data_IF_833768217479
#
_entry.id   IF_833768217479
#
_cell.length_a   1.000
_cell.length_b   1.000
_cell.length_c   1.000
_cell.angle_alpha   90.00
_cell.angle_beta   90.00
_cell.angle_gamma   90.00
#
_symmetry.space_group_name_H-M   'P 1'
#
loop_
_entity.id
_entity.type
_entity.pdbx_description
1 polymer ?
#
# COMPACT_ATOMS: atom_id res chain seq x y z
N UNK A 1 34.33 17.81 -95.98
CA UNK A 1 35.44 18.16 -94.90
C UNK A 1 35.09 18.98 -93.95
N UNK A 2 35.53 17.90 -92.80
CA UNK A 2 36.21 18.29 -91.26
C UNK A 2 34.91 18.00 -90.09
N UNK A 3 34.81 17.01 -90.45
CA UNK A 3 34.19 16.52 -88.64
C UNK A 3 35.26 16.83 -87.63
N UNK A 4 34.55 16.97 -86.63
CA UNK A 4 35.04 17.00 -85.27
C UNK A 4 33.80 16.66 -84.13
N UNK A 5 33.86 15.36 -83.70
CA UNK A 5 33.18 14.72 -83.32
C UNK A 5 33.09 15.01 -81.94
N UNK A 6 32.81 15.41 -80.82
CA UNK A 6 32.51 15.76 -79.39
C UNK A 6 31.67 14.53 -78.60
N UNK A 7 32.87 13.73 -78.05
CA UNK A 7 32.66 12.64 -77.35
C UNK A 7 32.05 13.51 -75.94
N UNK A 8 30.41 13.53 -75.49
CA UNK A 8 29.84 13.49 -74.38
C UNK A 8 29.72 12.52 -73.14
N UNK A 9 30.73 12.76 -72.36
CA UNK A 9 31.17 12.20 -70.67
C UNK A 9 29.92 12.44 -70.05
N UNK A 10 29.28 11.26 -70.12
CA UNK A 10 28.09 11.47 -69.08
C UNK A 10 28.66 10.58 -67.83
N UNK A 11 29.31 11.90 -66.88
CA UNK A 11 29.38 11.44 -65.50
C UNK A 11 27.93 10.79 -65.13
N UNK A 12 27.66 9.19 -64.49
CA UNK A 12 27.16 8.86 -63.85
C UNK A 12 27.12 9.46 -62.20
N UNK A 13 26.35 10.19 -61.64
CA UNK A 13 26.79 10.69 -60.03
C UNK A 13 25.28 9.85 -59.23
N UNK A 14 26.28 8.69 -58.86
CA UNK A 14 25.57 7.93 -57.89
C UNK A 14 25.30 8.13 -56.52
N UNK A 15 24.22 9.32 -56.40
CA UNK A 15 23.80 10.00 -54.73
C UNK A 15 23.14 8.54 -53.97
N UNK A 16 24.06 8.57 -53.29
CA UNK A 16 23.80 7.71 -52.01
C UNK A 16 22.92 8.02 -51.04
N UNK A 17 22.26 8.14 -51.23
CA UNK A 17 21.47 8.40 -49.75
C UNK A 17 21.42 7.41 -48.72
N UNK A 18 22.23 7.73 -47.39
CA UNK A 18 22.07 7.29 -46.24
C UNK A 18 20.85 7.37 -45.63
N UNK A 19 20.17 5.79 -45.84
CA UNK A 19 18.93 5.75 -45.26
C UNK A 19 19.40 5.73 -43.29
N UNK A 20 19.33 6.25 -42.90
CA UNK A 20 19.29 6.01 -41.63
C UNK A 20 17.55 5.72 -40.78
N UNK A 21 17.35 4.34 -40.90
CA UNK A 21 16.57 3.98 -40.24
C UNK A 21 16.94 4.14 -38.92
N UNK A 22 16.50 4.91 -38.23
CA UNK A 22 16.57 5.34 -36.38
C UNK A 22 15.06 4.22 -36.14
N UNK A 23 16.19 2.92 -35.60
CA UNK A 23 15.55 2.41 -34.75
C UNK A 23 14.87 2.82 -33.21
N UNK A 24 14.28 3.38 -33.20
CA UNK A 24 13.67 4.26 -32.28
C UNK A 24 13.30 2.98 -30.92
N UNK A 25 14.32 3.16 -30.38
CA UNK A 25 14.15 1.88 -29.13
C UNK A 25 13.25 2.43 -28.39
N UNK A 26 12.11 2.55 -28.71
CA UNK A 26 10.40 2.96 -27.25
C UNK A 26 11.56 2.69 -25.78
N UNK A 27 12.29 3.30 -25.50
CA UNK A 27 12.27 2.49 -24.27
C UNK A 27 10.61 2.63 -23.52
N UNK A 28 10.82 1.24 -23.00
CA UNK A 28 9.79 0.37 -21.94
C UNK A 28 10.07 1.17 -21.05
N UNK A 29 9.46 2.13 -20.43
CA UNK A 29 9.45 2.43 -18.87
C UNK A 29 10.17 1.46 -17.87
N UNK A 30 11.52 1.00 -17.99
CA UNK A 30 11.28 -0.18 -16.75
C UNK A 30 10.42 0.62 -15.84
N UNK A 31 8.91 0.11 -15.46
CA UNK A 31 8.65 -0.59 -14.54
C UNK A 31 9.15 -0.33 -13.38
N UNK A 32 9.70 0.97 -12.71
CA UNK A 32 10.27 1.28 -11.45
C UNK A 32 9.83 0.53 -10.22
N UNK A 33 9.98 -0.58 -9.30
CA UNK A 33 9.31 -1.20 -8.65
C UNK A 33 8.93 -0.55 -7.50
N UNK A 34 7.72 0.52 -7.04
CA UNK A 34 6.96 1.09 -6.10
C UNK A 34 7.30 0.30 -4.68
N UNK A 35 7.59 1.28 -3.99
CA UNK A 35 8.10 1.11 -2.25
C UNK A 35 6.82 2.05 -1.81
N UNK A 36 5.83 1.21 -0.92
CA UNK A 36 5.14 2.11 -0.12
C UNK A 36 4.55 1.95 1.68
N UNK A 37 4.33 3.08 2.17
CA UNK A 37 4.55 3.10 3.83
C UNK A 37 3.12 3.37 4.08
N UNK A 38 2.28 3.30 5.16
CA UNK A 38 1.24 4.07 5.41
C UNK A 38 1.95 5.29 6.34
N UNK A 39 1.45 6.44 6.32
CA UNK A 39 1.76 7.48 6.89
C UNK A 39 0.62 8.01 7.10
N UNK A 40 -0.23 7.53 8.05
CA UNK A 40 -1.56 8.62 8.76
C UNK A 40 -0.84 9.39 10.21
N UNK A 41 -1.04 10.45 10.18
CA UNK A 41 -1.05 11.42 11.49
C UNK A 41 -2.70 11.01 11.91
N UNK A 42 -2.48 10.63 12.90
CA UNK A 42 -4.57 11.02 14.04
C UNK A 42 -4.31 12.27 14.60
N UNK A 43 -5.09 13.24 14.70
CA UNK A 43 -5.83 14.24 15.56
C UNK A 43 -5.85 14.09 16.55
N UNK A 44 -5.96 14.35 17.88
CA UNK A 44 -6.63 14.62 18.48
C UNK A 44 -6.12 13.21 19.60
N UNK A 45 -6.04 14.39 21.42
CA UNK A 45 -6.17 13.49 22.48
C UNK A 45 -7.14 13.05 22.89
N UNK A 46 -6.86 11.78 23.84
CA UNK A 46 -8.19 11.18 24.51
C UNK A 46 -8.43 11.68 25.84
N UNK A 47 -10.12 12.05 25.15
CA UNK A 47 -10.77 13.13 26.69
C UNK A 47 -10.97 12.30 27.81
N UNK A 48 -10.70 10.88 27.47
CA UNK A 48 -10.53 10.36 28.82
C UNK A 48 -9.32 9.12 29.11
N UNK A 49 -8.35 9.25 30.04
CA UNK A 49 -7.51 7.94 30.11
C UNK A 49 -8.11 6.81 30.90
N UNK A 50 -7.48 5.53 30.50
CA UNK A 50 -8.12 4.61 31.08
C UNK A 50 -7.24 4.23 32.16
N UNK A 51 -5.85 4.91 31.51
CA UNK A 51 -4.28 4.69 32.37
C UNK A 51 -4.19 2.95 32.28
N UNK A 52 -2.55 2.21 33.36
CA UNK A 52 -2.24 1.54 32.60
C UNK A 52 -1.58 1.13 31.42
N UNK A 53 -1.19 -0.33 31.55
CA UNK A 53 0.15 -0.60 30.45
C UNK A 53 -0.62 -1.15 29.43
N UNK A 54 -0.26 -1.06 27.77
CA UNK A 54 -1.07 -1.67 26.92
C UNK A 54 -0.09 -2.55 26.33
N UNK A 55 0.08 -3.38 25.83
CA UNK A 55 0.65 -3.93 25.25
C UNK A 55 -0.31 -4.16 23.38
N UNK A 56 0.48 -4.05 22.31
CA UNK A 56 -0.20 -3.90 21.44
C UNK A 56 0.44 -5.57 20.26
N UNK A 57 -0.19 -6.56 19.90
CA UNK A 57 0.32 -7.55 19.56
C UNK A 57 0.76 -7.14 17.74
N UNK A 58 1.46 -7.90 17.41
CA UNK A 58 1.46 -8.04 15.78
C UNK A 58 -0.01 -8.28 15.23
N UNK A 59 -0.74 -7.62 14.80
CA UNK A 59 -1.86 -7.95 13.76
C UNK A 59 -1.62 -9.19 13.01
N UNK A 60 -3.00 -10.00 13.09
CA UNK A 60 -2.92 -11.01 12.26
C UNK A 60 -3.55 -10.68 10.96
N UNK A 61 -3.25 -10.83 9.78
CA UNK A 61 -3.74 -10.84 8.40
C UNK A 61 -4.74 -11.80 7.78
N UNK A 62 -5.67 -11.52 7.03
CA UNK A 62 -5.96 -13.03 6.31
C UNK A 62 -4.73 -13.20 5.26
N UNK A 63 -5.12 -14.57 4.76
CA UNK A 63 -3.87 -14.96 4.21
C UNK A 63 -3.56 -14.60 2.75
N UNK A 64 -5.12 -13.82 2.13
CA UNK A 64 -4.86 -13.18 0.46
C UNK A 64 -3.95 -12.08 0.50
N UNK A 65 -3.84 -11.27 1.71
CA UNK A 65 -3.31 -10.45 1.87
C UNK A 65 -1.94 -10.47 2.58
N UNK A 66 -1.48 -11.69 3.14
CA UNK A 66 -0.51 -12.21 4.11
C UNK A 66 0.90 -11.70 3.08
N UNK A 67 1.22 -10.45 2.59
CA UNK A 67 2.58 -10.13 1.33
C UNK A 67 2.75 -8.98 1.94
N UNK A 68 3.70 -8.79 0.91
CA UNK A 68 4.11 -6.99 0.83
C UNK A 68 3.74 -6.70 -0.64
N UNK A 69 3.02 -7.66 -1.14
CA UNK A 69 2.50 -7.18 -2.58
C UNK A 69 1.14 -6.46 -2.17
N UNK A 70 0.96 -5.28 -3.29
CA UNK A 70 -0.65 -4.94 -3.19
C UNK A 70 -1.49 -6.38 -4.34
N UNK A 71 -2.79 -5.77 -3.68
CA UNK A 71 -3.78 -7.12 -4.26
C UNK A 71 -4.79 -6.21 -4.99
N UNK A 72 -5.83 -6.35 -5.69
CA UNK A 72 -6.21 -5.52 -6.64
C UNK A 72 -7.65 -6.61 -6.71
N UNK A 73 -8.82 -6.63 -6.56
CA UNK A 73 -10.06 -7.29 -6.91
C UNK A 73 -10.84 -6.14 -8.09
N UNK A 74 -10.81 -7.43 -9.16
CA UNK A 74 -11.19 -6.84 -10.27
C UNK A 74 -12.78 -7.29 -10.39
N UNK A 75 -13.06 -7.53 -11.37
CA UNK A 75 -14.59 -7.87 -11.86
C UNK A 75 -14.53 -9.27 -11.32
N UNK A 76 -15.99 -9.98 -10.96
CA UNK A 76 -16.14 -11.49 -10.83
C UNK A 76 -15.32 -11.95 -9.77
N UNK A 77 -15.11 -10.62 -8.96
CA UNK A 77 -14.61 -11.68 -7.78
C UNK A 77 -13.06 -11.79 -8.19
N UNK A 78 -12.22 -12.08 -8.94
CA UNK A 78 -10.76 -11.85 -9.42
C UNK A 78 -10.17 -11.04 -9.01
N UNK A 79 -8.94 -11.46 -7.95
CA UNK A 79 -8.12 -11.41 -7.19
C UNK A 79 -6.15 -11.31 -8.15
N UNK A 80 -6.23 -9.87 -8.22
CA UNK A 80 -4.49 -9.92 -9.02
C UNK A 80 -3.49 -8.74 -8.02
N UNK A 81 -2.60 -10.24 -7.65
CA UNK A 81 -1.37 -9.71 -6.89
C UNK A 81 -0.37 -8.40 -8.26
N UNK A 82 -0.05 -7.43 -7.44
CA UNK A 82 1.04 -6.55 -7.91
C UNK A 82 2.27 -6.84 -7.54
N UNK A 83 2.97 -7.36 -8.27
CA UNK A 83 4.61 -7.98 -7.71
C UNK A 83 5.32 -6.64 -8.39
N UNK A 84 4.91 -5.39 -8.65
CA UNK A 84 5.47 -3.95 -8.99
C UNK A 84 5.67 -3.31 -7.84
N UNK A 85 4.19 -2.76 -7.15
CA UNK A 85 4.05 -2.25 -6.75
C UNK A 85 3.51 -2.99 -4.92
N UNK A 86 4.48 -2.75 -3.89
CA UNK A 86 4.41 -3.79 -2.68
C UNK A 86 4.91 -2.13 -1.44
N UNK A 87 4.52 -2.98 -0.43
CA UNK A 87 4.76 -2.46 0.59
C UNK A 87 6.36 -2.14 1.45
N UNK A 88 6.49 -1.25 1.98
CA UNK A 88 8.30 -1.76 2.44
C UNK A 88 8.21 -2.77 3.46
N UNK A 89 7.17 -3.34 3.55
CA UNK A 89 7.12 -4.49 4.73
C UNK A 89 5.60 -5.07 5.04
N UNK A 90 5.58 -6.39 5.68
CA UNK A 90 4.14 -6.69 5.27
C UNK A 90 3.68 -6.11 6.09
N UNK A 91 1.86 -5.54 5.45
CA UNK A 91 0.98 -4.51 5.82
C UNK A 91 0.71 -4.97 7.16
N UNK A 92 0.44 -5.82 7.98
CA UNK A 92 0.14 -6.39 9.14
C UNK A 92 1.02 -5.48 10.25
N UNK A 93 2.29 -5.44 10.03
CA UNK A 93 3.37 -4.26 10.74
C UNK A 93 3.51 -3.37 10.62
N UNK A 94 2.77 -2.85 9.50
CA UNK A 94 2.60 -1.45 9.15
C UNK A 94 1.63 -0.78 9.87
N UNK A 95 0.25 -1.98 9.64
CA UNK A 95 -0.97 -1.13 10.40
C UNK A 95 -0.57 -1.43 12.26
N UNK A 96 0.36 -2.01 12.43
CA UNK A 96 0.48 -2.90 13.98
C UNK A 96 1.03 -1.07 14.24
N UNK A 97 2.42 -1.07 13.84
CA UNK A 97 3.02 -0.05 14.24
C UNK A 97 2.36 1.49 13.97
N UNK A 98 1.34 1.72 13.44
CA UNK A 98 0.28 2.58 13.27
C UNK A 98 -0.35 2.76 14.37
N UNK A 99 -1.23 1.96 14.63
CA UNK A 99 -2.22 1.98 15.64
C UNK A 99 -0.91 2.07 16.95
N UNK A 100 -0.12 1.57 17.13
CA UNK A 100 1.15 1.81 18.43
C UNK A 100 1.11 3.00 18.53
N UNK A 101 1.78 3.95 17.46
CA UNK A 101 1.95 5.05 17.42
C UNK A 101 0.77 6.06 17.71
N UNK A 102 -0.39 5.57 17.58
CA UNK A 102 -1.59 6.75 17.97
C UNK A 102 -2.13 6.28 19.43
N UNK A 103 -1.93 5.03 20.10
CA UNK A 103 -2.13 4.58 21.21
C UNK A 103 -1.32 5.58 22.09
N UNK A 104 -0.08 5.69 21.95
CA UNK A 104 1.07 6.79 22.41
C UNK A 104 0.57 7.92 22.59
N UNK A 105 0.18 8.24 21.07
CA UNK A 105 -0.25 9.75 20.99
C UNK A 105 -1.38 10.17 21.64
N UNK A 106 -2.37 9.20 21.92
CA UNK A 106 -3.69 9.72 22.23
C UNK A 106 -3.81 9.84 24.13
N UNK A 107 -2.53 9.05 24.86
CA UNK A 107 -2.36 8.91 26.16
C UNK A 107 -3.87 8.04 26.71
N UNK A 108 -4.52 7.54 26.16
CA UNK A 108 -5.45 6.79 26.54
C UNK A 108 -5.05 5.74 28.07
N UNK A 109 -3.68 5.43 27.51
CA UNK A 109 -2.92 4.18 28.62
C UNK A 109 -1.85 5.10 28.86
N UNK A 110 -1.12 5.03 29.89
CA UNK A 110 -0.06 5.47 30.51
C UNK A 110 1.28 4.83 29.84
N UNK A 111 1.39 3.65 29.34
CA UNK A 111 2.20 3.18 28.77
C UNK A 111 2.26 2.35 27.41
N UNK A 112 2.62 2.36 26.30
CA UNK A 112 2.40 1.33 25.38
C UNK A 112 3.33 0.83 24.89
N UNK A 113 3.18 -1.20 25.20
CA UNK A 113 4.84 -1.27 25.60
C UNK A 113 4.59 -2.49 24.26
N UNK A 114 5.83 -2.91 24.05
CA UNK A 114 5.92 -4.16 22.99
C UNK A 114 5.52 -5.06 23.88
N UNK A 115 4.96 -6.13 23.18
CA UNK A 115 4.70 -7.44 23.79
C UNK A 115 6.08 -8.70 24.52
N UNK A 116 6.94 -8.21 23.92
CA UNK A 116 8.72 -8.52 24.14
C UNK A 116 8.95 -8.16 25.63
N UNK A 117 8.37 -7.03 25.95
CA UNK A 117 8.92 -6.31 27.51
C UNK A 117 8.79 -7.18 28.46
N UNK A 118 9.66 -6.55 29.76
CA UNK A 118 9.27 -7.74 30.20
C UNK A 118 8.68 -6.75 31.59
N UNK A 119 8.03 -5.96 31.46
CA UNK A 119 6.93 -5.20 32.00
C UNK A 119 5.60 -5.70 31.92
N UNK A 120 4.54 -6.01 32.68
CA UNK A 120 3.73 -6.63 32.86
C UNK A 120 2.67 -5.96 32.26
N UNK A 121 1.74 -5.92 31.04
CA UNK A 121 0.40 -5.37 30.58
C UNK A 121 -0.75 -5.78 30.86
N UNK A 122 -1.28 -4.35 31.38
CA UNK A 122 -2.63 -4.53 31.89
C UNK A 122 -4.29 -5.02 31.02
N UNK A 123 -3.45 -4.72 29.63
CA UNK A 123 -4.36 -4.57 28.59
C UNK A 123 -3.61 -5.30 27.54
N UNK A 124 -3.96 -6.20 26.94
CA UNK A 124 -3.69 -6.48 25.51
C UNK A 124 -4.35 -5.89 24.34
N UNK A 125 -3.89 -5.63 23.07
CA UNK A 125 -4.76 -5.43 22.08
C UNK A 125 -4.38 -6.16 21.24
N UNK A 126 -5.31 -6.71 20.17
CA UNK A 126 -5.04 -7.68 19.12
C UNK A 126 -5.91 -7.07 17.88
N UNK A 127 -5.54 -7.09 16.81
CA UNK A 127 -6.06 -6.99 15.71
C UNK A 127 -6.08 -7.84 14.23
N UNK A 128 -6.82 -7.94 13.66
CA UNK A 128 -7.53 -9.33 12.74
C UNK A 128 -7.18 -8.33 11.18
N UNK A 129 -6.81 -7.96 10.43
CA UNK A 129 -7.14 -7.59 9.05
C UNK A 129 -7.61 -8.98 8.50
N UNK A 130 -9.13 -8.54 7.96
CA UNK A 130 -9.71 -9.35 6.89
C UNK A 130 -9.36 -8.92 5.80
N UNK A 131 -9.64 -7.33 5.56
CA UNK A 131 -9.37 -7.40 3.82
C UNK A 131 -8.42 -6.21 3.96
N UNK A 132 -7.84 -6.30 2.74
CA UNK A 132 -7.24 -4.91 2.02
C UNK A 132 -6.20 -5.25 0.79
N UNK A 133 -7.41 -4.25 0.18
CA UNK A 133 -7.66 -4.70 -1.35
C UNK A 133 -7.81 -3.12 -1.97
N UNK A 134 -7.09 -2.85 -3.34
CA UNK A 134 -8.04 -2.03 -4.20
C UNK A 134 -8.74 -2.80 -4.73
N UNK A 135 -10.33 -1.62 -4.72
CA UNK A 135 -11.24 -2.01 -5.29
C UNK A 135 -11.57 -1.64 -7.05
N UNK A 136 -11.40 -2.57 -7.90
CA UNK A 136 -11.24 -1.94 -9.05
C UNK A 136 -12.48 -3.24 -10.12
N UNK A 137 -13.17 -3.40 -9.40
CA UNK A 137 -14.94 -4.70 -10.17
C UNK A 137 -15.07 -3.80 -11.05
N UNK A 138 -15.05 -2.03 -10.64
CA UNK A 138 -15.86 -1.29 -11.85
C UNK A 138 -14.78 -0.73 -12.59
N UNK A 139 -14.83 0.03 -13.67
CA UNK A 139 -14.15 0.49 -14.67
C UNK A 139 -14.37 2.30 -13.41
N UNK A 140 -15.14 2.50 -12.92
CA UNK A 140 -15.33 3.50 -12.15
C UNK A 140 -16.07 3.54 -11.28
N UNK A 141 -16.39 4.21 -9.63
CA UNK A 141 -15.24 5.02 -8.65
C UNK A 141 -14.18 3.72 -8.68
N UNK A 142 -13.34 3.84 -8.38
CA UNK A 142 -12.28 2.83 -7.84
C UNK A 142 -12.13 3.14 -5.85
N UNK A 143 -11.96 1.60 -5.23
CA UNK A 143 -11.55 2.43 -3.88
C UNK A 143 -10.72 1.38 -3.41
N UNK A 144 -9.71 2.36 -2.33
CA UNK A 144 -9.43 1.53 -1.41
C UNK A 144 -9.91 1.09 -0.07
N UNK A 145 -9.97 -0.25 0.31
CA UNK A 145 -10.49 -1.29 1.22
C UNK A 145 -9.78 -1.96 2.13
N UNK A 146 -10.72 -1.41 3.58
CA UNK A 146 -9.56 -2.06 4.50
C UNK A 146 -10.96 -2.75 5.42
N UNK A 147 -10.30 -3.53 5.82
CA UNK A 147 -11.27 -4.43 7.17
C UNK A 147 -10.29 -4.60 8.30
N UNK A 148 -10.86 -4.51 9.22
CA UNK A 148 -10.03 -4.67 11.14
C UNK A 148 -10.61 -5.04 11.70
N UNK A 149 -10.90 -5.99 12.50
CA UNK A 149 -11.76 -6.32 13.67
C UNK A 149 -10.54 -6.08 14.85
N UNK A 150 -10.83 -5.69 15.56
CA UNK A 150 -10.20 -5.51 17.22
C UNK A 150 -10.68 -6.00 18.65
N UNK A 151 -9.85 -6.58 19.61
CA UNK A 151 -10.10 -6.78 20.75
C UNK A 151 -9.37 -6.19 21.27
N UNK A 152 -9.86 -5.80 22.49
CA UNK A 152 -8.90 -5.28 23.56
C UNK A 152 -9.42 -6.14 24.73
N UNK A 153 -8.31 -6.79 25.38
CA UNK A 153 -8.48 -7.88 26.47
C UNK A 153 -7.51 -7.01 27.60
N UNK A 154 -8.40 -7.45 28.76
CA UNK A 154 -8.00 -7.19 30.50
C UNK A 154 -7.58 -8.00 30.73
N UNK A 155 -6.40 -7.98 31.15
CA UNK A 155 -5.57 -9.02 32.07
C UNK A 155 -6.15 -8.68 33.80
N UNK A 156 -6.44 -9.60 34.19
CA UNK A 156 -7.08 -9.90 35.68
C UNK A 156 -6.59 -10.78 36.05
N UNK A 157 -5.11 -11.25 36.78
CA UNK A 157 -4.11 -12.11 37.40
C UNK A 157 -4.81 -13.36 36.55
N UNK A 158 -5.45 -14.09 36.98
CA UNK A 158 -5.68 -15.28 35.90
C UNK A 158 -6.82 -15.23 34.95
N UNK A 159 -7.12 -14.31 34.65
CA UNK A 159 -8.62 -14.14 33.89
C UNK A 159 -8.21 -12.97 32.67
N UNK A 160 -8.20 -13.51 31.65
CA UNK A 160 -8.47 -12.81 30.37
C UNK A 160 -9.92 -12.41 29.86
N UNK A 161 -9.55 -11.15 30.41
CA UNK A 161 -11.39 -10.57 29.46
C UNK A 161 -11.03 -9.63 28.06
N UNK A 162 -12.17 -10.41 27.18
CA UNK A 162 -12.58 -9.52 26.05
C UNK A 162 -13.70 -8.12 26.90
N UNK A 163 -13.05 -7.03 27.15
CA UNK A 163 -13.71 -5.43 27.45
C UNK A 163 -14.28 -4.57 26.34
N UNK A 164 -13.54 -4.97 25.09
CA UNK A 164 -13.78 -4.54 23.23
C UNK A 164 -13.54 -4.84 22.61
N UNK A 165 -15.08 -4.84 21.55
CA UNK A 165 -14.60 -6.24 20.38
C UNK A 165 -15.09 -5.18 19.44
N UNK A 166 -14.38 -4.73 18.44
CA UNK A 166 -14.96 -3.95 16.99
C UNK A 166 -14.92 -3.74 15.84
N UNK A 167 -15.32 -3.82 14.83
CA UNK A 167 -15.05 -4.32 13.61
C UNK A 167 -15.03 -3.11 12.51
N UNK A 168 -14.19 -2.44 11.84
CA UNK A 168 -14.23 -1.78 11.15
C UNK A 168 -14.14 -2.07 9.82
N UNK A 169 -14.88 -1.05 8.56
CA UNK A 169 -15.15 -2.16 7.21
C UNK A 169 -14.99 -0.06 6.71
N UNK A 170 -13.88 -0.20 6.07
CA UNK A 170 -13.97 1.08 5.57
C UNK A 170 -13.95 0.99 3.68
N UNK A 171 -14.18 1.64 3.46
CA UNK A 171 -13.83 1.86 1.64
C UNK A 171 -14.14 3.13 1.57
N UNK A 172 -12.78 3.96 0.63
CA UNK A 172 -12.61 4.94 0.58
C UNK A 172 -12.56 5.35 -0.86
N UNK A 173 -12.80 5.86 -1.73
CA UNK A 173 -13.02 6.50 -3.32
C UNK A 173 -11.30 6.94 -3.11
N UNK A 174 -10.68 6.63 -4.30
CA UNK A 174 -9.32 7.06 -4.56
C UNK A 174 -10.02 8.13 -6.36
N UNK A 175 -8.95 8.83 -6.37
CA UNK A 175 -8.92 10.00 -7.47
C UNK A 175 -8.60 9.01 -8.91
N UNK A 176 -7.23 8.14 -8.62
CA UNK A 176 -7.37 7.50 -9.36
C UNK A 176 -6.42 5.87 -9.18
N UNK A 177 -7.37 5.11 -10.29
CA UNK A 177 -6.40 3.80 -10.50
C UNK A 177 -4.80 3.64 -9.88
N UNK A 178 -4.38 4.58 -9.28
CA UNK A 178 -2.49 4.70 -9.24
C UNK A 178 -2.29 3.74 -7.74
N UNK A 179 -0.90 3.02 -7.65
CA UNK A 179 -0.70 2.74 -6.49
C UNK A 179 -0.45 3.77 -5.74
N UNK A 180 0.02 5.57 -5.64
CA UNK A 180 -0.09 5.99 -4.81
C UNK A 180 -1.18 6.40 -3.90
N UNK A 181 -2.37 6.92 -4.91
CA UNK A 181 -3.82 6.77 -4.49
C UNK A 181 -4.35 5.67 -3.72
N UNK A 182 -4.08 4.92 -3.61
CA UNK A 182 -4.56 3.24 -3.27
C UNK A 182 -3.60 3.76 -1.74
N UNK A 183 -2.64 3.92 -1.92
CA UNK A 183 -2.15 4.20 -0.44
C UNK A 183 -2.75 5.58 0.48
N UNK A 184 -2.84 6.11 0.02
CA UNK A 184 -3.40 7.93 0.29
C UNK A 184 -4.74 7.20 0.72
N UNK A 185 -5.74 6.22 0.14
CA UNK A 185 -6.93 5.46 0.32
C UNK A 185 -7.15 4.52 1.30
N UNK A 186 -5.46 3.67 1.74
CA UNK A 186 -5.37 3.10 2.61
C UNK A 186 -5.28 4.10 4.31
N UNK A 187 -4.33 5.27 3.84
CA UNK A 187 -4.38 6.24 5.16
C UNK A 187 -5.41 6.61 5.66
N UNK A 188 -6.27 6.88 4.74
CA UNK A 188 -7.58 7.76 5.34
C UNK A 188 -8.45 6.50 5.92
N UNK A 189 -8.55 4.77 5.41
CA UNK A 189 -9.35 4.25 5.74
C UNK A 189 -8.71 3.81 7.54
N UNK A 190 -7.45 4.00 7.45
CA UNK A 190 -6.48 3.94 9.06
C UNK A 190 -7.40 5.13 9.84
N UNK A 191 -6.95 6.46 9.28
CA UNK A 191 -7.42 7.51 10.18
C UNK A 191 -8.82 7.80 11.10
N UNK A 192 -9.90 6.84 9.46
CA UNK A 192 -11.61 6.74 10.36
C UNK A 192 -11.49 5.30 11.15
N UNK A 193 -10.57 4.75 11.31
CA UNK A 193 -10.73 3.49 12.15
C UNK A 193 -10.36 4.18 13.64
#
# INVERSE_FOLDING_TARGET
MRNSGQLFLFTLTIFVLPLFTGCGVGGKSSDSMGRFLFETDRVGTAVNAIGGNICVKTFEIASPFDSDCFVYKRANNDYETDYYNRFVTCPDLLITQQCQKWLEKSGIFSNVLSCSSAVTADYILEGNVISLYGDFSEEKPTFAVMQIRFFLIKETGDKALVVFNKEYNEKIEVAAASPADIVSGYDKCLANI
#
